data_IF_543477081679
#
_entry.id   IF_543477081679
#
_cell.length_a   1.000
_cell.length_b   1.000
_cell.length_c   1.000
_cell.angle_alpha   90.00
_cell.angle_beta   90.00
_cell.angle_gamma   90.00
#
_symmetry.space_group_name_H-M   'P 1'
#
loop_
_entity.id
_entity.type
_entity.pdbx_description
1 polymer ?
#
# COMPACT_ATOMS: atom_id res chain seq x y z
N UNK A 1 5.42 -22.19 -15.61
CA UNK A 1 4.87 -21.19 -16.74
C UNK A 1 4.38 -19.99 -15.82
N UNK A 2 4.93 -18.91 -15.89
CA UNK A 2 4.81 -17.48 -15.01
C UNK A 2 3.41 -17.29 -15.53
N UNK A 3 2.24 -16.73 -14.80
CA UNK A 3 0.55 -16.20 -15.20
C UNK A 3 1.14 -14.94 -14.63
N UNK A 4 -0.04 -14.26 -15.49
CA UNK A 4 -0.25 -13.01 -14.99
C UNK A 4 -1.09 -12.89 -13.68
N UNK A 5 -0.54 -11.75 -12.77
CA UNK A 5 -1.26 -11.66 -11.71
C UNK A 5 -2.37 -10.30 -11.59
N UNK A 6 -3.18 -10.69 -11.12
CA UNK A 6 -4.48 -9.66 -10.85
C UNK A 6 -4.23 -8.94 -9.33
N UNK A 7 -3.51 -7.87 -9.22
CA UNK A 7 -3.12 -6.79 -8.09
C UNK A 7 -4.20 -5.50 -8.01
N UNK A 8 -5.20 -5.94 -7.62
CA UNK A 8 -5.94 -4.45 -7.21
C UNK A 8 -5.56 -3.08 -6.35
N UNK A 9 -5.33 -2.14 -6.68
CA UNK A 9 -4.94 -1.42 -5.91
C UNK A 9 -5.65 -0.27 -5.71
N UNK A 10 -5.65 -0.56 -3.70
CA UNK A 10 -7.25 0.73 -3.57
C UNK A 10 -6.46 1.72 -2.95
N UNK A 11 -6.86 3.15 -3.19
CA UNK A 11 -6.17 4.71 -2.91
C UNK A 11 -6.84 4.68 -1.40
N UNK A 12 -6.38 4.84 -0.45
CA UNK A 12 -6.98 5.13 0.65
C UNK A 12 -6.74 6.13 1.53
N UNK A 13 -7.77 6.68 1.90
CA UNK A 13 -7.58 8.52 2.68
C UNK A 13 -8.57 8.29 3.84
N UNK A 14 -7.66 8.61 4.77
CA UNK A 14 -8.33 8.80 6.47
C UNK A 14 -9.22 7.36 6.53
N UNK A 15 -8.90 6.18 6.42
CA UNK A 15 -9.15 4.95 6.44
C UNK A 15 -10.66 4.43 5.50
N UNK A 16 -10.65 5.98 4.41
CA UNK A 16 -11.29 4.79 3.42
C UNK A 16 -10.86 4.60 1.79
N UNK A 17 -11.56 3.87 0.93
CA UNK A 17 -11.23 3.74 -0.13
C UNK A 17 -11.76 4.76 -0.82
N UNK A 18 -10.81 5.56 -1.51
CA UNK A 18 -11.34 6.99 -2.60
C UNK A 18 -11.26 6.98 -3.55
N UNK A 19 -11.79 7.63 -4.47
CA UNK A 19 -11.59 7.60 -6.13
C UNK A 19 -11.77 8.66 -6.64
N UNK A 20 -10.90 9.26 -7.24
CA UNK A 20 -10.86 10.72 -8.21
C UNK A 20 -10.09 10.95 -9.65
N UNK A 21 -10.10 11.80 -9.99
CA UNK A 21 -8.65 12.48 -11.14
C UNK A 21 -8.26 13.25 -10.36
N UNK A 22 -6.72 12.79 -10.64
CA UNK A 22 -5.79 13.24 -10.42
C UNK A 22 -5.51 13.76 -8.70
N UNK A 23 -6.12 12.98 -8.05
CA UNK A 23 -6.18 13.14 -6.75
C UNK A 23 -7.22 14.72 -6.42
N UNK A 24 -8.02 15.31 -7.24
CA UNK A 24 -8.88 15.97 -7.23
C UNK A 24 -10.33 15.56 -6.82
N UNK A 25 -10.89 16.17 -5.80
CA UNK A 25 -12.60 15.52 -6.20
C UNK A 25 -12.50 14.50 -5.76
N UNK A 26 -11.67 14.20 -4.67
CA UNK A 26 -11.84 12.63 -4.21
C UNK A 26 -13.39 12.10 -3.39
N UNK A 27 -13.78 11.00 -3.95
CA UNK A 27 -15.39 10.90 -3.48
C UNK A 27 -14.55 9.03 -2.69
N UNK A 28 -15.73 9.49 -1.78
CA UNK A 28 -15.62 8.57 -0.74
C UNK A 28 -16.07 6.79 -1.60
N UNK A 29 -15.10 5.98 -1.55
CA UNK A 29 -15.54 4.10 -2.20
C UNK A 29 -15.68 3.07 -1.59
N UNK A 30 -16.02 2.93 -0.23
CA UNK A 30 -16.36 2.37 0.66
C UNK A 30 -15.50 1.83 1.68
N UNK A 31 -15.19 0.88 2.27
CA UNK A 31 -14.87 0.37 3.44
C UNK A 31 -13.39 -0.18 3.02
N UNK A 32 -12.18 -0.16 2.75
CA UNK A 32 -10.72 -0.64 1.98
C UNK A 32 -10.79 -2.12 2.78
N UNK A 33 -11.31 -2.77 4.34
CA UNK A 33 -11.60 -3.81 4.65
C UNK A 33 -12.13 -4.63 3.73
N UNK A 34 -13.79 -4.56 3.80
CA UNK A 34 -14.47 -5.04 3.01
C UNK A 34 -14.56 -5.42 1.41
N UNK A 35 -13.72 -3.57 0.79
CA UNK A 35 -13.31 -4.21 -0.80
C UNK A 35 -12.42 -5.42 -0.95
N UNK A 36 -11.52 -5.02 -0.12
CA UNK A 36 -10.23 -6.08 -0.15
C UNK A 36 -10.64 -7.08 -0.34
N UNK A 37 -11.40 -7.42 1.04
CA UNK A 37 -12.38 -9.31 0.93
C UNK A 37 -13.08 -9.49 0.05
N UNK A 38 -13.63 -8.70 -0.83
CA UNK A 38 -14.34 -8.65 -2.08
C UNK A 38 -13.56 -9.52 -3.26
N UNK A 39 -12.62 -8.53 -2.84
CA UNK A 39 -11.27 -8.88 -4.60
C UNK A 39 -10.73 -10.15 -3.83
N UNK A 40 -10.35 -10.10 -2.94
CA UNK A 40 -9.86 -11.61 -2.47
C UNK A 40 -10.68 -12.94 -2.69
N UNK A 41 -11.98 -12.84 -2.07
CA UNK A 41 -13.10 -14.09 -2.48
C UNK A 41 -13.29 -14.07 -4.23
N UNK A 42 -13.24 -12.69 -4.67
CA UNK A 42 -13.35 -12.80 -6.32
C UNK A 42 -11.85 -13.42 -6.98
N UNK A 43 -10.81 -13.31 -6.34
CA UNK A 43 -9.90 -14.39 -7.24
C UNK A 43 -8.66 -13.16 -7.16
N UNK A 44 -8.70 -12.58 -6.51
CA UNK A 44 -7.32 -11.56 -6.80
C UNK A 44 -6.24 -12.54 -6.60
N UNK A 45 -4.89 -12.09 -7.21
CA UNK A 45 -3.60 -12.59 -6.30
C UNK A 45 -3.02 -12.19 -5.84
N UNK A 46 -3.23 -10.80 -5.54
CA UNK A 46 -2.80 -9.57 -4.22
C UNK A 46 -3.78 -9.08 -3.79
N UNK A 47 -3.49 -8.20 -3.28
CA UNK A 47 -4.42 -6.85 -2.75
C UNK A 47 -2.85 -5.82 -2.48
N UNK A 48 -3.38 -4.08 -2.65
CA UNK A 48 -2.14 -3.37 -2.39
C UNK A 48 -3.20 -2.01 -2.13
N UNK A 49 -2.84 -1.93 -1.35
CA UNK A 49 -3.16 -0.13 -0.09
C UNK A 49 -2.42 0.87 -0.29
N UNK A 50 -2.67 1.84 -1.11
CA UNK A 50 -1.72 3.10 -1.37
C UNK A 50 -2.52 4.10 -0.36
N UNK A 51 -1.67 4.51 0.88
CA UNK A 51 -2.14 5.39 1.64
C UNK A 51 -1.92 6.81 1.21
N UNK A 52 -3.00 7.54 0.67
CA UNK A 52 -2.77 9.30 0.00
C UNK A 52 -3.20 10.04 1.15
N UNK A 53 -3.01 9.59 2.35
CA UNK A 53 -3.56 10.77 3.51
C UNK A 53 -2.03 11.53 3.39
N UNK A 54 -2.72 12.93 4.09
CA UNK A 54 -1.41 13.44 4.24
C UNK A 54 -0.42 13.44 5.43
N UNK A 55 0.62 14.01 5.22
CA UNK A 55 1.83 13.19 6.30
C UNK A 55 1.39 13.57 7.57
N UNK A 56 0.47 14.58 8.26
CA UNK A 56 0.66 15.23 9.17
C UNK A 56 -0.76 14.47 9.83
N UNK A 57 -1.78 13.91 9.20
CA UNK A 57 -2.90 13.35 9.71
C UNK A 57 -2.74 11.69 9.56
N UNK A 58 -3.74 11.18 10.67
CA UNK A 58 -4.50 10.30 10.62
C UNK A 58 -3.45 9.07 10.44
N UNK A 59 -2.05 8.82 10.10
CA UNK A 59 -1.40 7.96 10.02
C UNK A 59 -1.80 6.85 10.46
N UNK A 60 -2.45 6.75 12.14
CA UNK A 60 -2.61 5.52 12.29
C UNK A 60 -3.86 4.82 12.18
N UNK A 61 -4.73 5.39 11.15
CA UNK A 61 -6.11 4.62 10.47
C UNK A 61 -5.18 3.73 9.55
N UNK A 62 -4.25 3.89 8.64
CA UNK A 62 -3.89 2.73 8.67
C UNK A 62 -3.35 1.75 8.17
N UNK A 63 -2.75 1.70 10.13
CA UNK A 63 -2.29 0.38 10.76
C UNK A 63 -3.34 -0.40 11.33
N UNK A 64 -4.43 0.36 11.50
CA UNK A 64 -5.72 -0.31 11.54
C UNK A 64 -6.59 -0.96 10.50
N UNK A 65 -6.57 -0.32 9.54
CA UNK A 65 -6.90 -0.92 7.97
C UNK A 65 -5.92 -2.45 8.01
N UNK A 66 -4.68 -1.94 7.95
CA UNK A 66 -4.15 -2.80 7.41
C UNK A 66 -4.27 -4.18 8.37
N UNK A 67 -4.58 -4.29 9.83
CA UNK A 67 -4.79 -5.07 11.05
C UNK A 67 -5.88 -5.80 10.41
N UNK A 68 -6.88 -5.00 10.00
CA UNK A 68 -8.42 -5.86 10.01
C UNK A 68 -8.56 -6.48 8.93
N UNK A 69 -7.69 -5.94 7.92
CA UNK A 69 -7.77 -6.46 6.55
C UNK A 69 -7.04 -7.85 6.52
N UNK A 70 -5.76 -8.17 7.31
CA UNK A 70 -4.95 -9.08 6.92
C UNK A 70 -5.49 -10.45 7.88
N UNK A 71 -6.78 -10.00 8.75
CA UNK A 71 -7.68 -10.93 9.41
C UNK A 71 -8.65 -11.51 8.70
N UNK A 72 -8.78 -10.73 7.41
CA UNK A 72 -10.33 -11.34 6.87
C UNK A 72 -9.59 -11.51 5.18
N UNK A 73 -8.49 -11.57 4.85
CA UNK A 73 -7.87 -11.57 3.44
C UNK A 73 -6.80 -12.53 3.44
N UNK A 74 -6.81 -13.64 2.30
CA UNK A 74 -6.24 -15.07 2.33
C UNK A 74 -5.23 -14.59 1.22
N UNK A 75 -5.24 -13.74 1.03
CA UNK A 75 -4.00 -13.23 -0.33
C UNK A 75 -2.92 -12.31 0.17
N UNK A 76 -1.95 -12.22 -0.31
CA UNK A 76 -0.65 -11.57 0.22
C UNK A 76 -1.38 -9.40 0.16
N UNK A 77 -1.26 -9.09 0.88
CA UNK A 77 -1.62 -7.63 1.03
C UNK A 77 0.31 -6.31 1.22
N UNK A 78 -0.17 -5.22 0.16
CA UNK A 78 1.04 -4.34 0.08
C UNK A 78 0.42 -3.24 0.98
N UNK A 79 1.27 -2.69 1.38
CA UNK A 79 1.01 -1.42 1.75
C UNK A 79 1.63 -0.26 1.20
N UNK A 80 1.37 0.78 0.83
CA UNK A 80 2.23 1.49 0.66
C UNK A 80 1.96 3.46 0.95
N UNK A 81 2.56 4.27 0.19
CA UNK A 81 1.96 5.83 0.78
C UNK A 81 2.68 5.96 1.80
N UNK A 82 3.44 7.21 1.56
CA UNK A 82 3.83 8.17 2.75
C UNK A 82 4.60 6.63 3.49
N UNK A 83 5.57 5.74 3.31
CA UNK A 83 6.40 5.41 3.78
C UNK A 83 7.89 6.07 3.72
N UNK A 84 8.80 6.37 4.97
CA UNK A 84 10.06 7.17 4.74
C UNK A 84 10.94 6.72 5.35
N UNK A 85 10.67 5.66 6.56
CA UNK A 85 11.67 5.14 7.26
C UNK A 85 11.80 3.31 7.33
N UNK A 86 12.67 3.17 8.17
CA UNK A 86 12.65 1.50 8.42
C UNK A 86 11.68 1.33 9.08
N UNK A 87 11.58 1.97 10.35
CA UNK A 87 10.09 2.00 11.59
C UNK A 87 9.22 1.93 10.55
N UNK A 88 8.27 2.62 9.88
CA UNK A 88 7.37 2.92 9.42
C UNK A 88 7.15 1.69 8.72
N UNK A 89 7.96 1.15 8.07
CA UNK A 89 7.97 -0.55 7.24
C UNK A 89 7.53 -1.48 8.35
N UNK A 90 8.81 -1.67 9.82
CA UNK A 90 8.28 -2.19 10.57
C UNK A 90 7.37 -2.34 10.98
N UNK A 91 6.72 -1.12 11.15
CA UNK A 91 4.90 -0.87 11.72
C UNK A 91 4.34 -1.94 10.94
N UNK A 92 4.43 -1.23 9.68
CA UNK A 92 3.05 -2.02 8.38
C UNK A 92 3.69 -3.47 8.47
N UNK A 93 4.22 -4.29 8.76
CA UNK A 93 4.71 -5.44 8.45
C UNK A 93 4.45 -5.91 9.65
N UNK A 94 4.59 -5.49 10.76
CA UNK A 94 4.00 -6.10 12.31
C UNK A 94 2.47 -5.77 12.47
N UNK A 95 1.85 -5.10 11.75
CA UNK A 95 0.49 -4.78 11.54
C UNK A 95 -0.16 -6.17 10.95
N UNK A 96 0.33 -6.41 9.86
CA UNK A 96 0.00 -7.97 9.14
C UNK A 96 0.53 -7.70 7.70
N UNK A 97 0.66 -6.21 7.24
CA UNK A 97 1.20 -6.70 5.69
C UNK A 97 2.22 -7.19 5.05
N UNK A 98 2.18 -7.87 4.16
CA UNK A 98 3.10 -8.66 3.70
C UNK A 98 4.19 -8.11 2.90
N UNK A 99 4.19 -7.21 2.34
CA UNK A 99 4.55 -6.23 1.54
C UNK A 99 5.02 -5.02 2.00
N UNK A 100 5.32 -4.43 1.75
CA UNK A 100 5.34 -2.77 1.92
C UNK A 100 6.36 -1.92 0.63
N UNK A 101 5.56 -1.13 0.15
CA UNK A 101 5.89 -0.52 -0.90
C UNK A 101 6.58 1.07 -0.62
N UNK A 102 7.91 1.38 -1.88
CA UNK A 102 8.32 2.52 -1.53
C UNK A 102 8.55 3.19 -2.44
N UNK A 103 8.49 4.26 -2.45
CA UNK A 103 8.91 5.80 -3.98
C UNK A 103 9.53 6.82 -3.88
N UNK A 104 8.91 7.40 -3.34
CA UNK A 104 9.85 9.03 -3.28
C UNK A 104 11.06 8.59 -1.71
N UNK A 105 10.77 8.27 -0.62
CA UNK A 105 12.16 7.85 0.34
C UNK A 105 12.70 7.09 -0.24
N UNK A 106 12.44 5.80 -1.41
CA UNK A 106 13.78 5.12 -2.50
C UNK A 106 14.75 6.43 -3.18
N UNK A 107 14.27 7.51 -3.83
CA UNK A 107 14.36 8.66 -4.59
C UNK A 107 14.99 9.10 -3.55
N UNK A 108 14.57 9.60 -2.59
CA UNK A 108 15.81 10.77 -1.68
C UNK A 108 16.40 10.23 -1.13
N UNK A 109 16.56 8.62 -0.39
CA UNK A 109 17.37 8.25 0.34
C UNK A 109 17.28 6.71 -0.06
N UNK A 110 18.11 6.14 -0.55
CA UNK A 110 18.30 5.08 -0.89
C UNK A 110 18.72 3.80 -0.08
N UNK A 111 19.35 4.59 0.91
CA UNK A 111 19.84 3.51 2.16
C UNK A 111 18.15 2.63 2.99
N UNK A 112 17.35 3.95 2.76
CA UNK A 112 16.32 2.76 3.53
C UNK A 112 15.92 1.24 3.00
N UNK A 113 15.66 1.64 1.45
CA UNK A 113 15.54 0.08 0.81
C UNK A 113 16.88 -0.71 1.33
N UNK A 114 18.23 -0.02 1.56
CA UNK A 114 19.36 -1.67 1.68
C UNK A 114 18.94 -1.89 3.38
N UNK A 115 18.92 -1.09 4.05
CA UNK A 115 18.43 -1.31 5.74
C UNK A 115 17.65 -1.96 5.97
N UNK A 116 16.11 -1.57 5.29
CA UNK A 116 14.62 -3.06 4.89
C UNK A 116 15.49 -4.26 4.50
N UNK A 117 15.54 -3.99 3.81
CA UNK A 117 16.06 -5.24 2.77
C UNK A 117 16.87 -6.27 3.73
N UNK A 118 17.83 -5.90 4.44
CA UNK A 118 18.56 -6.22 5.21
C UNK A 118 18.38 -6.93 6.14
N UNK A 119 17.08 -5.76 6.94
CA UNK A 119 16.05 -5.97 8.57
C UNK A 119 15.30 -7.03 8.10
N UNK A 120 14.48 -6.93 6.80
CA UNK A 120 12.69 -7.81 6.75
C UNK A 120 12.98 -8.84 6.21
N UNK A 121 14.04 -8.78 4.90
CA UNK A 121 14.12 -9.60 3.59
C UNK A 121 13.70 -8.39 2.38
N UNK A 122 14.43 -9.19 1.57
CA UNK A 122 14.06 -7.84 -0.19
C UNK A 122 12.57 -8.56 -0.91
N UNK A 123 12.14 -9.66 -0.11
CA UNK A 123 10.87 -10.41 -0.97
C UNK A 123 9.81 -8.64 0.23
N UNK A 124 10.14 -8.65 1.13
CA UNK A 124 8.90 -7.94 1.87
C UNK A 124 9.15 -6.15 1.60
N UNK A 125 9.93 -6.07 0.63
CA UNK A 125 10.30 -4.94 0.07
C UNK A 125 9.83 -4.36 -1.37
N UNK A 126 8.92 -3.45 -1.78
CA UNK A 126 8.98 -3.15 -3.57
C UNK A 126 8.90 -1.86 -3.86
N UNK A 127 10.15 -1.66 -4.48
CA UNK A 127 10.42 -0.30 -4.76
C UNK A 127 9.45 -0.05 -6.11
N UNK A 128 8.33 1.13 -6.15
CA UNK A 128 7.77 1.71 -7.04
C UNK A 128 8.45 2.92 -8.02
N UNK A 129 8.18 2.67 -9.24
CA UNK A 129 8.45 3.49 -9.95
C UNK A 129 7.47 3.57 -11.11
N UNK A 130 7.15 4.70 -11.58
CA UNK A 130 6.13 5.29 -12.30
C UNK A 130 6.61 5.78 -13.94
N UNK A 131 6.34 5.65 -15.05
CA UNK A 131 6.51 6.03 -16.42
C UNK A 131 5.72 7.32 -16.20
N UNK A 132 6.51 8.29 -18.00
CA UNK A 132 5.72 8.98 -18.23
C UNK A 132 4.47 9.09 -17.98
N UNK A 133 3.28 8.18 -17.50
CA UNK A 133 1.91 7.87 -18.23
C UNK A 133 1.28 8.29 -16.39
N UNK A 134 2.08 8.00 -15.47
CA UNK A 134 2.06 8.33 -13.99
C UNK A 134 2.36 10.00 -13.95
N UNK A 135 3.32 10.81 -14.64
CA UNK A 135 3.28 12.37 -14.27
C UNK A 135 2.50 12.44 -14.55
N UNK A 136 1.02 12.32 -15.83
CA UNK A 136 0.30 13.05 -16.19
C UNK A 136 -0.90 12.90 -15.37
N UNK A 137 -0.87 11.80 -14.13
CA UNK A 137 -2.03 11.51 -13.39
C UNK A 137 -1.80 12.65 -12.33
N UNK A 138 -0.51 13.39 -11.91
CA UNK A 138 -0.40 14.43 -10.59
C UNK A 138 -0.25 15.92 -11.21
#
# INVERSE_FOLDING_TARGET
MLKNRIIPCLDVKNGRVVKGINFIDLKDAGDPVEQAKIYSDGGADEICFLDITASNENRETIYDVVDRTSKKCFVPLTVGGGVRSVHDISKLLNCGADKVSINTAAVQNPEVIIESSKKFGSQCIVAVSYTHLRAHET
#
